data_IF_651702428061
#
_entry.id   IF_651702428061
#
_cell.length_a   1.000
_cell.length_b   1.000
_cell.length_c   1.000
_cell.angle_alpha   90.00
_cell.angle_beta   90.00
_cell.angle_gamma   90.00
#
_symmetry.space_group_name_H-M   'P 1'
#
loop_
_entity.id
_entity.type
_entity.pdbx_description
1 polymer ?
#
# COMPACT_ATOMS: atom_id res chain seq x y z
N UNK A 1 -10.46 -5.16 18.92
CA UNK A 1 -10.80 -5.60 17.33
C UNK A 1 -9.98 -4.57 16.40
N UNK A 2 -9.35 -6.16 15.59
CA UNK A 2 -8.98 -5.08 14.32
C UNK A 2 -9.99 -5.13 13.04
N UNK A 3 -10.54 -4.04 12.83
CA UNK A 3 -11.41 -3.68 11.98
C UNK A 3 -11.19 -4.13 11.00
N UNK A 4 -11.80 -5.25 9.55
CA UNK A 4 -11.18 -5.27 8.46
C UNK A 4 -12.08 -4.64 8.54
N UNK A 5 -11.22 -3.56 7.86
CA UNK A 5 -12.13 -2.00 6.79
C UNK A 5 -12.05 -2.83 5.26
N UNK A 6 -13.36 -3.49 4.91
CA UNK A 6 -13.62 -3.30 3.40
C UNK A 6 -13.44 -2.43 2.74
N UNK A 7 -12.24 -2.67 1.87
CA UNK A 7 -11.78 -1.20 0.88
C UNK A 7 -13.22 -1.07 0.04
N UNK A 8 -13.90 -0.11 -0.32
CA UNK A 8 -14.82 0.15 -1.42
C UNK A 8 -14.04 -0.48 -2.90
N UNK A 9 -14.47 -1.15 -3.70
CA UNK A 9 -14.11 -1.08 -4.90
C UNK A 9 -13.05 0.34 -5.72
N UNK A 10 -14.33 1.07 -5.35
CA UNK A 10 -13.87 2.54 -5.81
C UNK A 10 -12.44 2.95 -5.40
N UNK A 11 -12.23 2.87 -3.86
CA UNK A 11 -11.26 2.95 -3.00
C UNK A 11 -9.51 2.58 -3.67
N UNK A 12 -10.18 0.96 -3.93
CA UNK A 12 -8.87 0.05 -4.37
C UNK A 12 -8.52 0.82 -6.54
N UNK A 13 -8.92 1.74 -7.01
CA UNK A 13 -8.93 1.73 -7.91
C UNK A 13 -7.94 3.07 -8.56
N UNK A 14 -7.97 3.63 -7.08
CA UNK A 14 -7.47 5.05 -7.09
C UNK A 14 -5.74 4.65 -6.60
N UNK A 15 -5.30 5.22 -8.02
CA UNK A 15 -3.33 5.67 -7.84
C UNK A 15 -2.78 5.88 -6.99
N UNK A 16 -2.20 4.99 -6.41
CA UNK A 16 -1.06 5.59 -5.86
C UNK A 16 0.24 5.18 -5.90
N UNK A 17 0.89 6.69 -5.68
CA UNK A 17 2.21 6.60 -5.98
C UNK A 17 3.40 6.13 -5.33
N UNK A 18 3.99 5.07 -5.66
CA UNK A 18 4.81 4.79 -5.14
C UNK A 18 6.46 4.73 -5.47
N UNK A 19 7.53 5.23 -5.04
CA UNK A 19 8.52 5.12 -5.67
C UNK A 19 9.64 4.17 -5.37
N UNK A 20 10.00 3.35 -6.31
CA UNK A 20 10.57 2.22 -5.79
C UNK A 20 11.90 2.33 -6.86
N UNK A 21 13.34 1.74 -6.02
CA UNK A 21 14.58 2.14 -6.89
C UNK A 21 14.40 0.61 -7.87
N UNK A 22 15.21 0.79 -9.13
CA UNK A 22 15.39 -0.44 -9.87
C UNK A 22 15.45 -1.71 -9.40
N UNK A 23 16.38 -1.94 -8.32
CA UNK A 23 16.44 -3.34 -8.11
C UNK A 23 15.05 -3.74 -7.01
N UNK A 24 14.41 -2.87 -6.68
CA UNK A 24 13.48 -3.10 -5.51
C UNK A 24 11.74 -3.68 -6.78
N UNK A 25 12.12 -2.61 -7.73
CA UNK A 25 11.29 -3.35 -8.98
C UNK A 25 11.92 -5.04 -9.72
N UNK A 26 12.92 -4.94 -10.20
CA UNK A 26 13.12 -6.10 -10.08
C UNK A 26 13.64 -7.20 -9.43
N UNK A 27 13.27 -7.12 -8.06
CA UNK A 27 12.93 -8.25 -6.77
C UNK A 27 11.62 -8.56 -7.01
N UNK A 28 10.81 -7.53 -7.19
CA UNK A 28 9.10 -8.01 -6.97
C UNK A 28 8.64 -8.71 -8.22
N UNK A 29 9.13 -8.31 -9.58
CA UNK A 29 8.65 -8.75 -10.85
C UNK A 29 9.77 -10.44 -10.73
N UNK A 30 11.23 -10.56 -10.13
CA UNK A 30 11.20 -11.79 -10.11
C UNK A 30 10.31 -13.03 -9.21
N UNK A 31 10.29 -11.92 -7.89
CA UNK A 31 8.69 -12.92 -6.98
C UNK A 31 7.41 -13.14 -7.65
N UNK A 32 7.02 -12.50 -8.64
CA UNK A 32 5.81 -12.51 -9.32
C UNK A 32 6.04 -14.00 -10.47
N UNK A 33 6.99 -13.85 -11.05
CA UNK A 33 7.94 -14.89 -11.74
C UNK A 33 7.70 -15.83 -10.51
N UNK A 34 7.48 -16.36 -9.58
CA UNK A 34 7.60 -17.27 -8.85
C UNK A 34 9.14 -17.80 -8.51
N UNK A 35 10.14 -16.99 -8.34
CA UNK A 35 11.24 -17.31 -8.33
C UNK A 35 11.30 -16.71 -6.58
N UNK A 36 12.52 -17.43 -5.86
CA UNK A 36 12.49 -16.91 -4.10
C UNK A 36 13.97 -17.05 -4.17
N UNK A 37 14.14 -16.50 -2.89
CA UNK A 37 14.97 -15.37 -2.68
C UNK A 37 16.01 -16.14 -1.44
N UNK A 38 16.88 -16.86 -1.20
CA UNK A 38 17.15 -16.51 0.05
C UNK A 38 17.50 -15.72 1.13
N UNK A 39 17.65 -15.45 2.25
CA UNK A 39 17.60 -14.68 3.50
C UNK A 39 18.54 -13.84 3.37
N UNK A 40 18.60 -12.35 3.69
CA UNK A 40 19.48 -11.94 3.66
C UNK A 40 20.37 -11.66 2.29
N UNK A 41 19.93 -12.31 1.33
CA UNK A 41 20.61 -12.15 -0.24
C UNK A 41 20.48 -10.83 -0.46
N UNK A 42 20.91 -9.62 -1.67
CA UNK A 42 20.52 -8.00 -1.97
C UNK A 42 19.10 -8.32 -2.33
N UNK A 43 18.76 -9.21 -2.83
CA UNK A 43 17.43 -8.67 -3.61
C UNK A 43 16.49 -9.74 -2.58
N UNK A 44 16.60 -10.59 -1.74
CA UNK A 44 15.54 -10.81 -0.64
C UNK A 44 15.20 -9.95 0.17
N UNK A 45 16.54 -8.64 0.81
CA UNK A 45 16.23 -7.31 1.31
C UNK A 45 15.97 -6.22 0.02
N UNK A 46 15.83 -6.34 -0.63
CA UNK A 46 15.79 -5.33 -1.75
C UNK A 46 13.63 -5.13 -2.09
N UNK A 47 13.32 -6.60 -1.96
CA UNK A 47 11.82 -7.49 -1.87
C UNK A 47 11.52 -6.44 -0.68
N UNK A 48 11.93 -6.82 0.66
CA UNK A 48 11.50 -6.72 1.90
C UNK A 48 10.83 -5.64 2.00
N UNK A 49 12.37 -4.26 1.50
CA UNK A 49 12.10 -2.99 1.15
C UNK A 49 11.05 -2.33 0.63
N UNK A 50 11.02 -3.15 -0.66
CA UNK A 50 9.94 -2.84 -1.28
C UNK A 50 8.44 -2.75 -1.07
N UNK A 51 7.76 -3.94 -0.35
CA UNK A 51 6.99 -4.27 0.51
C UNK A 51 6.60 -3.40 1.64
N UNK A 52 7.79 -3.30 2.28
CA UNK A 52 7.24 -1.87 2.82
C UNK A 52 7.14 -0.63 2.65
N UNK A 53 7.01 -0.33 1.65
CA UNK A 53 7.13 1.03 0.90
C UNK A 53 5.19 0.46 0.19
N UNK A 54 5.52 -0.69 -0.31
CA UNK A 54 3.80 -0.59 -0.54
C UNK A 54 2.87 -0.51 0.42
N UNK A 55 3.29 -1.36 1.42
CA UNK A 55 2.73 -1.38 2.73
C UNK A 55 2.07 -0.47 3.41
N UNK A 56 3.71 1.02 3.68
CA UNK A 56 3.18 2.37 4.29
C UNK A 56 2.35 3.04 3.46
N UNK A 57 2.53 3.04 2.13
CA UNK A 57 1.52 3.88 0.48
C UNK A 57 -0.11 3.07 1.22
N UNK A 58 -0.07 2.00 1.20
CA UNK A 58 -1.88 1.46 1.63
C UNK A 58 -1.96 2.22 2.72
N UNK A 59 -0.89 2.26 3.93
CA UNK A 59 -1.42 2.72 5.16
C UNK A 59 -1.86 4.07 4.76
N UNK A 60 -1.77 4.80 4.51
CA UNK A 60 -1.37 6.07 4.67
C UNK A 60 -2.62 6.31 3.54
N UNK A 61 -2.44 5.68 2.59
CA UNK A 61 -4.10 6.03 1.74
C UNK A 61 -5.06 5.78 2.72
N UNK A 62 -5.46 4.70 3.13
CA UNK A 62 -6.24 4.21 4.17
C UNK A 62 -6.86 5.47 4.94
N UNK A 63 -5.40 6.00 6.11
CA UNK A 63 -5.41 7.05 6.66
C UNK A 63 -6.24 8.26 5.80
N UNK A 64 -5.77 8.55 4.94
CA UNK A 64 -6.34 9.88 3.88
C UNK A 64 -7.87 9.47 3.53
N UNK A 65 -8.19 8.42 3.59
CA UNK A 65 -9.47 8.24 3.09
C UNK A 65 -11.04 7.96 4.40
N UNK A 66 -10.25 7.72 5.70
CA UNK A 66 -10.78 8.12 6.80
C UNK A 66 -10.95 9.63 7.22
N UNK A 67 -9.67 10.44 6.97
CA UNK A 67 -10.39 11.78 7.05
C UNK A 67 -11.15 12.55 6.09
N UNK A 68 -11.23 12.07 4.55
CA UNK A 68 -12.41 12.63 4.17
C UNK A 68 -13.79 12.03 4.27
N UNK A 69 -13.69 11.15 4.65
CA UNK A 69 -15.36 10.42 5.49
C UNK A 69 -15.60 11.25 6.52
N UNK A 70 -14.83 11.73 7.76
CA UNK A 70 -15.32 12.10 8.62
C UNK A 70 -15.17 13.85 8.67
N UNK A 71 -14.49 14.29 7.39
CA UNK A 71 -15.19 15.67 6.78
C UNK A 71 -16.31 15.68 6.79
N UNK A 72 -16.58 14.80 5.62
CA UNK A 72 -17.72 14.78 4.88
C UNK A 72 -19.59 14.52 5.57
N UNK A 73 -19.23 13.90 7.36
CA UNK A 73 -20.35 13.18 8.21
C UNK A 73 -20.18 14.46 9.00
N UNK A 74 -19.18 15.73 8.82
CA UNK A 74 -19.02 17.05 10.01
C UNK A 74 -20.23 17.79 8.86
N UNK A 75 -20.18 18.47 7.63
CA UNK A 75 -20.60 19.49 7.16
C UNK A 75 -22.04 18.95 6.71
N UNK A 76 -23.00 17.56 6.71
CA UNK A 76 -24.09 17.30 6.79
C UNK A 76 -24.96 17.63 7.78
N UNK A 77 -24.42 18.40 9.31
CA UNK A 77 -25.47 18.74 10.17
C UNK A 77 -26.32 19.42 10.50
N UNK A 78 -25.86 20.41 9.22
CA UNK A 78 -26.36 22.07 9.63
C UNK A 78 -27.44 21.99 7.86
N UNK A 79 -29.31 21.76 8.29
CA UNK A 79 -29.91 22.47 7.93
C UNK A 79 -30.83 21.91 8.37
#
# INVERSE_FOLDING_TARGET
MAGYFEYSDIDLDLEVPVLLSLRELRAIELLINGDTFAPGTPLAVAANRAQDKLTEALIVRRLEAEKNTQTNDSEGSEE
#
